data_IF_769351037709
#
_entry.id   IF_769351037709
#
_cell.length_a   1.000
_cell.length_b   1.000
_cell.length_c   1.000
_cell.angle_alpha   90.00
_cell.angle_beta   90.00
_cell.angle_gamma   90.00
#
_symmetry.space_group_name_H-M   'P 1'
#
loop_
_entity.id
_entity.type
_entity.pdbx_description
1 polymer ?
#
# COMPACT_ATOMS: atom_id res chain seq x y z
N UNK A 1 -10.43 5.43 15.05
CA UNK A 1 -10.21 4.91 13.85
C UNK A 1 -11.31 5.63 13.42
N UNK A 2 -12.54 5.61 13.55
CA UNK A 2 -13.61 6.02 12.43
C UNK A 2 -13.35 7.41 11.80
N UNK A 3 -12.75 8.89 13.12
CA UNK A 3 -12.02 9.71 11.96
C UNK A 3 -11.76 9.83 10.76
N UNK A 4 -10.39 8.79 11.91
CA UNK A 4 -9.39 8.61 10.27
C UNK A 4 -10.44 8.24 9.07
N UNK A 5 -11.03 6.98 9.03
CA UNK A 5 -11.97 6.34 8.25
C UNK A 5 -12.59 6.94 7.38
N UNK A 6 -12.78 7.96 7.67
CA UNK A 6 -13.73 9.47 7.03
C UNK A 6 -13.18 9.99 6.05
N UNK A 7 -11.92 10.34 7.04
CA UNK A 7 -10.84 11.49 5.94
C UNK A 7 -10.53 10.61 4.79
N UNK A 8 -10.02 9.30 5.05
CA UNK A 8 -9.73 8.48 3.87
C UNK A 8 -11.11 8.34 2.90
N UNK A 9 -11.98 8.34 3.20
CA UNK A 9 -12.83 8.07 2.73
C UNK A 9 -13.88 9.78 1.57
N UNK A 10 -13.56 10.62 2.04
CA UNK A 10 -13.63 11.81 1.75
C UNK A 10 -12.04 12.32 1.04
N UNK A 11 -12.01 11.44 -0.23
CA UNK A 11 -11.14 11.68 -0.78
C UNK A 11 -9.89 13.10 -0.99
N UNK A 12 -10.16 13.62 -0.56
CA UNK A 12 -10.14 14.99 -0.76
C UNK A 12 -9.18 15.91 0.46
N UNK A 13 -9.62 15.27 1.46
CA UNK A 13 -8.95 15.50 2.80
C UNK A 13 -7.41 15.08 3.32
N UNK A 14 -6.61 15.71 3.59
CA UNK A 14 -5.98 15.33 3.96
C UNK A 14 -5.73 15.52 5.47
N UNK A 15 -5.10 14.81 6.60
CA UNK A 15 -5.21 15.35 8.26
C UNK A 15 -4.62 16.27 8.45
N UNK A 16 -5.34 16.96 9.45
CA UNK A 16 -5.24 18.45 9.33
C UNK A 16 -4.79 18.39 11.45
N UNK A 17 -5.18 17.52 11.99
CA UNK A 17 -4.67 17.13 13.70
C UNK A 17 -3.25 16.86 13.70
N UNK A 18 -2.46 17.07 14.40
CA UNK A 18 -0.91 16.26 14.67
C UNK A 18 -1.07 15.19 15.58
N UNK A 19 -2.17 14.85 15.98
CA UNK A 19 -2.32 13.60 16.83
C UNK A 19 -2.84 12.79 16.02
N UNK A 20 -3.87 12.96 14.83
CA UNK A 20 -3.88 11.69 13.95
C UNK A 20 -2.43 11.58 12.89
N UNK A 21 -2.27 12.94 12.40
CA UNK A 21 -0.98 12.40 11.66
C UNK A 21 -0.22 11.36 12.19
N UNK A 22 0.39 11.73 13.46
CA UNK A 22 0.89 10.74 14.25
C UNK A 22 0.56 9.07 13.85
N UNK A 23 -0.37 9.21 14.71
CA UNK A 23 -1.27 7.86 14.16
C UNK A 23 -0.78 6.68 13.22
N UNK A 24 -1.54 8.03 12.05
CA UNK A 24 -1.09 7.82 10.62
C UNK A 24 0.31 7.15 10.37
N UNK A 25 1.43 7.72 11.18
CA UNK A 25 2.77 8.16 10.64
C UNK A 25 3.29 6.80 11.18
N UNK A 26 2.78 6.46 12.71
CA UNK A 26 2.95 5.30 13.31
C UNK A 26 2.60 3.98 12.80
N UNK A 27 0.99 4.19 12.05
CA UNK A 27 0.74 2.74 11.85
C UNK A 27 1.25 2.55 10.64
N UNK A 28 1.66 3.53 9.03
CA UNK A 28 2.52 2.93 8.11
C UNK A 28 3.63 2.47 8.48
N UNK A 29 4.50 2.89 9.46
CA UNK A 29 5.37 2.60 10.11
C UNK A 29 5.78 1.51 10.43
N UNK A 30 5.10 0.91 10.69
CA UNK A 30 4.97 -0.61 11.93
C UNK A 30 4.23 -1.38 10.74
N UNK A 31 3.58 -1.03 9.58
CA UNK A 31 3.10 -1.56 8.52
C UNK A 31 4.08 -1.98 7.52
N UNK A 32 4.85 -1.66 7.49
CA UNK A 32 6.60 -1.49 6.73
C UNK A 32 7.23 -2.79 7.64
N UNK A 33 7.45 -2.27 8.83
CA UNK A 33 8.13 -2.82 9.40
C UNK A 33 7.81 -4.42 9.46
N UNK A 34 6.78 -4.44 9.95
CA UNK A 34 5.71 -6.00 10.26
C UNK A 34 6.10 -6.60 9.29
N UNK A 35 5.65 -6.35 7.96
CA UNK A 35 6.09 -6.99 6.23
C UNK A 35 7.82 -7.16 6.34
N UNK A 36 8.38 -6.49 6.79
CA UNK A 36 9.97 -7.05 6.65
C UNK A 36 10.61 -7.81 7.93
N UNK A 37 9.77 -7.99 9.18
CA UNK A 37 9.82 -8.90 10.13
C UNK A 37 9.24 -10.05 9.81
N UNK A 38 8.20 -10.19 8.96
CA UNK A 38 7.88 -11.00 8.89
C UNK A 38 8.47 -12.63 7.61
N UNK A 39 9.16 -11.64 6.25
CA UNK A 39 9.91 -12.06 5.77
C UNK A 39 10.68 -12.74 6.33
N UNK A 40 11.40 -12.03 7.10
CA UNK A 40 12.67 -12.57 7.84
C UNK A 40 12.64 -14.19 8.56
N UNK A 41 11.85 -13.68 10.07
CA UNK A 41 11.31 -14.62 10.96
C UNK A 41 10.53 -15.58 11.02
N UNK A 42 9.77 -15.05 9.70
CA UNK A 42 8.44 -16.10 10.05
C UNK A 42 7.42 -15.74 10.90
N UNK A 43 7.32 -15.04 11.74
CA UNK A 43 6.07 -14.71 12.40
C UNK A 43 4.84 -14.66 12.42
N UNK A 44 3.82 -14.80 13.31
CA UNK A 44 2.56 -14.83 12.49
C UNK A 44 2.35 -13.34 12.42
N UNK A 45 1.27 -12.99 11.51
CA UNK A 45 1.24 -11.28 11.37
C UNK A 45 -0.01 -10.93 12.67
N UNK A 46 0.12 -9.87 12.93
CA UNK A 46 -0.42 -8.86 14.11
C UNK A 46 -2.03 -8.72 13.52
N UNK A 47 -1.94 -8.69 12.79
CA UNK A 47 -3.18 -8.20 11.57
C UNK A 47 -3.38 -6.73 11.24
N UNK A 48 -2.31 -6.54 11.37
CA UNK A 48 -2.20 -4.65 11.20
C UNK A 48 -3.14 -4.20 9.76
N UNK A 49 -2.47 -5.20 8.64
CA UNK A 49 -2.76 -5.30 7.03
C UNK A 49 -4.05 -4.62 7.05
N UNK A 50 -5.22 -5.52 7.70
CA UNK A 50 -6.28 -5.57 8.04
C UNK A 50 -7.10 -4.12 7.78
N UNK A 51 -6.28 -2.99 8.49
CA UNK A 51 -6.82 -1.99 8.67
C UNK A 51 -5.80 -0.73 7.12
N UNK A 52 -5.05 -1.56 6.43
CA UNK A 52 -4.73 -0.23 5.30
C UNK A 52 -5.27 0.00 4.62
N UNK A 53 -6.50 -0.68 4.03
CA UNK A 53 -7.16 0.25 3.83
C UNK A 53 -8.21 1.44 3.89
N UNK A 54 -8.55 1.00 5.35
CA UNK A 54 -9.05 2.01 6.20
C UNK A 54 -8.44 3.37 6.22
N UNK A 55 -6.76 3.52 6.52
CA UNK A 55 -6.07 4.47 7.34
C UNK A 55 -5.88 5.57 5.72
N UNK A 56 -5.89 6.98 6.18
CA UNK A 56 -5.31 7.69 5.64
C UNK A 56 -3.42 7.95 5.45
N UNK A 57 -3.15 8.51 3.96
CA UNK A 57 -1.70 8.67 4.70
C UNK A 57 -1.84 10.12 5.38
N UNK A 58 -0.13 9.66 6.14
CA UNK A 58 -0.02 10.83 6.76
C UNK A 58 0.72 12.56 6.28
N UNK A 59 -0.22 13.12 6.63
CA UNK A 59 0.31 14.87 5.74
C UNK A 59 1.87 15.31 6.42
N UNK A 60 2.64 15.35 5.81
CA UNK A 60 3.97 15.87 5.48
C UNK A 60 3.74 17.42 5.95
N UNK A 61 2.63 18.16 5.78
CA UNK A 61 3.15 19.20 6.16
C UNK A 61 2.44 19.86 7.61
N UNK A 62 2.18 18.58 8.33
CA UNK A 62 2.31 18.46 9.48
C UNK A 62 3.36 18.06 10.76
N UNK A 63 4.64 18.07 10.12
CA UNK A 63 5.76 17.84 10.30
C UNK A 63 6.56 18.60 10.44
N UNK A 64 7.23 19.00 11.52
CA UNK A 64 8.76 20.04 11.79
C UNK A 64 9.61 19.60 12.27
N UNK A 65 10.99 20.48 11.93
CA UNK A 65 12.06 19.92 12.14
C UNK A 65 12.64 18.87 11.40
N UNK A 66 12.30 18.09 10.28
CA UNK A 66 12.73 17.69 9.16
C UNK A 66 13.46 18.11 7.93
N UNK A 67 14.29 17.48 7.72
CA UNK A 67 14.56 18.02 5.90
C UNK A 67 13.71 17.36 5.02
N UNK A 68 13.40 18.04 4.16
CA UNK A 68 12.31 18.09 3.35
C UNK A 68 12.74 16.46 1.83
N UNK A 69 13.99 16.29 1.76
CA UNK A 69 13.87 14.87 1.51
C UNK A 69 14.11 13.92 2.52
N UNK A 70 14.18 14.09 3.37
CA UNK A 70 13.55 12.64 4.60
C UNK A 70 12.05 12.76 4.48
N UNK A 71 11.27 13.74 4.46
CA UNK A 71 9.46 13.51 4.00
C UNK A 71 9.34 12.90 3.02
N UNK A 72 9.95 13.51 1.91
CA UNK A 72 9.90 13.35 0.34
C UNK A 72 10.13 11.26 0.13
N UNK A 73 11.22 11.04 0.81
CA UNK A 73 11.52 9.71 1.00
C UNK A 73 11.03 8.62 1.35
N UNK A 74 9.86 9.47 2.85
CA UNK A 74 9.47 8.46 3.24
C UNK A 74 7.68 8.30 2.37
N UNK A 75 7.51 9.19 2.05
CA UNK A 75 6.30 9.47 1.23
C UNK A 75 6.73 8.68 0.04
N UNK A 76 7.60 8.43 -0.53
CA UNK A 76 8.18 7.64 -1.46
C UNK A 76 8.00 6.57 -1.35
N UNK A 77 9.10 5.86 -0.35
CA UNK A 77 8.64 4.72 0.24
C UNK A 77 7.50 3.58 0.15
N UNK A 78 6.44 4.88 1.04
CA UNK A 78 5.28 4.18 1.27
C UNK A 78 4.47 4.34 -0.11
N UNK A 79 4.77 5.02 -1.03
CA UNK A 79 3.68 4.57 -2.38
C UNK A 79 4.18 3.57 -3.58
N UNK A 80 5.81 3.65 -2.81
CA UNK A 80 6.58 2.41 -3.66
C UNK A 80 5.82 1.02 -3.01
N UNK A 81 5.73 1.03 -1.73
CA UNK A 81 5.29 -0.36 -1.07
C UNK A 81 4.02 -0.91 -1.46
N UNK A 82 2.97 0.27 -0.91
CA UNK A 82 1.33 0.22 -1.12
C UNK A 82 1.61 -0.61 -2.66
N UNK A 83 2.56 0.42 -3.95
CA UNK A 83 2.23 -0.18 -4.90
C UNK A 83 2.79 -1.29 -5.19
N UNK A 84 3.67 -1.86 -4.95
CA UNK A 84 4.18 -3.03 -4.95
C UNK A 84 3.34 -4.44 -4.42
N UNK A 85 2.52 -4.34 -3.59
CA UNK A 85 1.73 -5.00 -2.58
C UNK A 85 0.46 -5.41 -3.47
N UNK A 86 0.09 -4.04 -4.03
CA UNK A 86 -0.96 -3.95 -4.58
C UNK A 86 -0.93 -5.04 -6.11
N UNK A 87 0.34 -4.88 -6.93
CA UNK A 87 1.33 -5.81 -7.98
C UNK A 87 1.23 -7.06 -7.42
N UNK A 88 1.52 -7.22 -6.28
CA UNK A 88 2.03 -8.43 -6.33
C UNK A 88 0.50 -9.52 -5.82
N UNK A 89 -0.77 -8.86 -5.31
CA UNK A 89 -2.18 -9.14 -5.08
C UNK A 89 -2.78 -9.26 -6.52
N UNK A 90 -2.30 -8.26 -7.50
CA UNK A 90 -3.42 -8.72 -8.96
C UNK A 90 -2.57 -9.70 -9.48
N UNK A 91 -0.91 -10.21 -9.15
CA UNK A 91 -0.52 -11.63 -9.92
C UNK A 91 -1.20 -12.62 -8.98
N UNK A 92 -0.70 -12.47 -8.12
CA UNK A 92 -0.70 -14.01 -6.87
C UNK A 92 -2.08 -14.06 -6.01
N UNK A 93 -3.02 -13.05 -6.45
CA UNK A 93 -4.36 -13.46 -5.00
C UNK A 93 -4.91 -14.96 -5.80
N UNK A 94 -5.12 -15.68 -4.83
CA UNK A 94 -6.02 -16.91 -4.98
C UNK A 94 -6.80 -16.95 -5.89
N UNK A 95 -7.49 -16.67 -7.28
CA UNK A 95 -8.70 -16.95 -8.02
C UNK A 95 -9.53 -17.62 -6.65
N UNK A 96 -10.39 -17.04 -6.40
CA UNK A 96 -11.85 -17.53 -5.49
C UNK A 96 -12.26 -18.53 -6.57
N UNK A 97 -12.01 -18.75 -7.59
CA UNK A 97 -12.57 -19.80 -8.67
C UNK A 97 -11.88 -20.87 -8.73
N UNK A 98 -10.48 -21.31 -8.34
CA UNK A 98 -10.42 -22.65 -8.42
C UNK A 98 -11.54 -24.13 -8.02
N UNK A 99 -12.75 -23.90 -9.01
CA UNK A 99 -12.71 -25.42 -9.21
C UNK A 99 -12.68 -25.23 -11.25
N UNK A 100 -12.39 -26.09 -11.28
CA UNK A 100 -11.97 -26.00 -12.85
C UNK A 100 -10.53 -25.68 -13.50
N UNK A 101 -9.56 -26.07 -13.01
CA UNK A 101 -8.36 -26.21 -14.43
C UNK A 101 -7.21 -26.89 -14.11
N UNK A 102 -7.66 -28.14 -14.64
CA UNK A 102 -6.35 -29.17 -14.89
C UNK A 102 -6.36 -29.35 -16.29
N UNK A 103 -5.04 -28.30 -17.21
CA UNK A 103 -5.27 -28.66 -18.33
C UNK A 103 -3.90 -27.16 -18.25
N UNK A 104 -2.74 -28.00 -18.98
CA UNK A 104 -1.62 -27.61 -19.42
C UNK A 104 -1.50 -26.59 -20.59
N UNK A 105 -2.24 -25.40 -19.84
CA UNK A 105 -2.39 -24.21 -21.25
C UNK A 105 -1.18 -23.13 -20.31
N UNK A 106 -0.69 -22.36 -20.47
CA UNK A 106 0.18 -21.33 -20.20
C UNK A 106 -0.71 -20.43 -19.65
N UNK A 107 -0.47 -20.49 -18.15
CA UNK A 107 -0.78 -19.64 -16.92
C UNK A 107 -1.78 -18.58 -17.30
N UNK A 108 -2.70 -18.42 -17.13
CA UNK A 108 -3.54 -17.16 -18.01
C UNK A 108 -2.71 -15.60 -16.74
N UNK A 109 -2.52 -15.99 -15.85
CA UNK A 109 -1.19 -14.85 -15.18
C UNK A 109 -0.77 -13.72 -15.93
N UNK A 110 -0.11 -14.33 -16.73
CA UNK A 110 0.52 -13.02 -17.60
C UNK A 110 0.23 -12.56 -18.85
N UNK A 111 -1.00 -12.85 -19.33
CA UNK A 111 -1.86 -11.71 -19.93
C UNK A 111 -1.85 -10.74 -19.62
N UNK A 112 -2.24 -10.20 -18.59
CA UNK A 112 -1.64 -8.30 -17.87
C UNK A 112 -1.05 -8.17 -18.07
N UNK A 113 0.31 -8.86 -18.21
CA UNK A 113 1.82 -8.15 -17.64
C UNK A 113 2.18 -7.55 -18.72
N UNK A 114 1.71 -7.33 -19.73
CA UNK A 114 2.24 -6.35 -20.91
C UNK A 114 1.41 -5.35 -20.65
N UNK A 115 0.22 -4.97 -20.19
CA UNK A 115 -0.76 -4.01 -19.80
C UNK A 115 -0.17 -3.18 -18.48
N UNK A 116 0.02 -4.01 -17.71
CA UNK A 116 0.81 -3.52 -16.39
C UNK A 116 1.99 -3.16 -16.51
N UNK A 117 2.79 -3.96 -17.17
CA UNK A 117 4.29 -3.10 -17.26
C UNK A 117 4.18 -2.05 -18.45
N UNK A 118 3.60 -1.86 -19.15
CA UNK A 118 3.32 -0.35 -20.23
C UNK A 118 2.63 0.80 -18.87
N UNK A 119 1.88 0.34 -17.99
CA UNK A 119 1.08 1.00 -17.14
C UNK A 119 2.18 1.68 -15.74
N UNK A 120 2.96 0.82 -15.46
CA UNK A 120 4.06 1.31 -14.67
C UNK A 120 5.11 1.98 -15.61
N UNK A 121 5.91 2.07 -16.56
CA UNK A 121 6.78 2.25 -17.32
C UNK A 121 6.20 3.36 -17.79
N UNK A 122 5.43 3.95 -18.52
CA UNK A 122 4.72 4.74 -18.36
C UNK A 122 4.21 5.87 -17.65
N UNK A 123 4.28 5.81 -16.22
CA UNK A 123 3.72 6.53 -15.26
C UNK A 123 2.68 6.65 -15.61
N UNK A 124 1.92 6.03 -16.27
CA UNK A 124 0.14 6.93 -16.44
C UNK A 124 -0.91 6.04 -15.74
N UNK A 125 0.04 5.28 -14.24
CA UNK A 125 -0.51 4.72 -13.58
C UNK A 125 -0.91 5.85 -12.23
N UNK A 126 0.04 6.90 -12.73
CA UNK A 126 -0.33 8.76 -11.78
C UNK A 126 -1.49 9.50 -12.12
N UNK A 127 -2.82 9.07 -11.95
CA UNK A 127 -3.90 9.91 -12.09
C UNK A 127 -3.82 11.00 -11.27
N UNK A 128 -4.38 11.86 -12.57
CA UNK A 128 -4.27 13.38 -11.81
C UNK A 128 -5.27 14.01 -10.43
#
# INVERSE_FOLDING_TARGET
MDKLRRIKTTDLSMIQEPKYNQLALTFWTCLQLESDLIAELQLPPSGLLSYEENMPHPNMSLLSGFDQRVLDSYLAQLYLRTHLNSIHRMFYAPDKNIKEAESKELDPKFNNVGLVADAVSNMQWVAR
#
